data_IF_590981968311
#
_entry.id   IF_590981968311
#
_cell.length_a   1.000
_cell.length_b   1.000
_cell.length_c   1.000
_cell.angle_alpha   90.00
_cell.angle_beta   90.00
_cell.angle_gamma   90.00
#
_symmetry.space_group_name_H-M   'P 1'
#
loop_
_entity.id
_entity.type
_entity.pdbx_description
1 polymer ?
#
# COMPACT_ATOMS: atom_id res chain seq x y z
N UNK A 1 0.71 -5.03 -2.30
CA UNK A 1 1.92 -5.35 -2.04
C UNK A 1 3.58 -4.46 -1.72
N UNK A 2 4.31 -3.51 -1.01
CA UNK A 2 5.45 -2.60 -1.18
C UNK A 2 6.48 -3.71 -0.72
N UNK A 3 7.34 -3.59 -0.95
CA UNK A 3 8.73 -4.21 -0.76
C UNK A 3 10.26 -3.27 -0.80
N UNK A 4 10.33 -2.87 0.53
CA UNK A 4 12.08 -1.96 0.72
C UNK A 4 12.82 -3.11 0.26
N UNK A 5 13.76 -1.96 -0.33
CA UNK A 5 15.18 -2.68 -0.64
C UNK A 5 15.81 -3.07 0.64
N UNK A 6 16.60 -4.19 1.23
CA UNK A 6 17.22 -4.12 2.24
C UNK A 6 16.33 -4.58 3.79
N UNK A 7 15.45 -4.59 3.41
CA UNK A 7 14.42 -5.10 4.61
C UNK A 7 13.18 -5.78 4.16
N UNK A 8 12.73 -6.74 4.52
CA UNK A 8 12.16 -8.04 3.77
C UNK A 8 10.86 -7.43 4.73
N UNK A 9 10.19 -6.18 4.31
CA UNK A 9 9.41 -5.96 5.02
C UNK A 9 8.11 -5.66 3.63
N UNK A 10 7.01 -6.72 4.01
CA UNK A 10 5.77 -6.91 2.97
C UNK A 10 4.30 -6.25 3.55
N UNK A 11 4.43 -5.61 3.01
CA UNK A 11 3.03 -4.68 2.98
C UNK A 11 1.56 -5.44 2.41
N UNK A 12 0.44 -5.20 3.01
CA UNK A 12 -0.83 -5.66 2.45
C UNK A 12 -2.00 -4.49 2.68
N UNK A 13 -2.52 -4.08 1.79
CA UNK A 13 -3.86 -3.53 1.90
C UNK A 13 -5.22 -4.31 1.62
N UNK A 14 -6.18 -4.00 2.29
CA UNK A 14 -6.74 -4.60 2.50
C UNK A 14 -8.25 -4.22 1.95
N UNK A 15 -9.17 -4.80 1.12
CA UNK A 15 -10.61 -4.71 0.78
C UNK A 15 -11.58 -5.60 1.83
N UNK A 16 -12.27 -5.47 2.36
CA UNK A 16 -13.45 -5.94 2.93
C UNK A 16 -14.15 -6.51 2.05
N UNK A 17 -14.22 -7.87 2.03
CA UNK A 17 -15.07 -8.63 0.52
C UNK A 17 -15.71 -9.48 1.44
N UNK A 18 -17.47 -9.89 1.04
CA UNK A 18 -18.38 -10.70 1.68
C UNK A 18 -18.33 -11.63 0.72
N UNK A 19 -18.17 -13.28 0.66
CA UNK A 19 -18.73 -14.24 -0.35
C UNK A 19 -20.06 -14.08 -0.51
N UNK A 20 -19.82 -15.43 -0.95
CA UNK A 20 -21.35 -15.50 -1.45
C UNK A 20 -22.20 -16.62 -0.38
N UNK A 21 -21.29 -16.75 0.51
CA UNK A 21 -22.09 -17.07 1.83
C UNK A 21 -22.47 -16.65 2.73
N UNK A 22 -22.46 -15.10 2.63
CA UNK A 22 -22.07 -13.67 3.61
C UNK A 22 -21.09 -13.77 4.86
N UNK A 23 -19.49 -14.87 4.70
CA UNK A 23 -19.04 -14.62 5.11
C UNK A 23 -18.01 -13.00 5.08
N UNK A 24 -17.87 -12.17 5.95
CA UNK A 24 -16.29 -11.43 5.96
C UNK A 24 -15.28 -11.75 5.99
N UNK A 25 -14.42 -11.09 4.97
CA UNK A 25 -13.00 -11.63 4.58
C UNK A 25 -11.91 -10.46 4.62
N UNK A 26 -11.10 -10.12 5.53
CA UNK A 26 -10.14 -9.43 4.72
C UNK A 26 -9.00 -9.88 4.09
N UNK A 27 -8.70 -9.14 2.93
CA UNK A 27 -7.73 -9.75 1.69
C UNK A 27 -6.26 -9.57 2.51
N UNK A 28 -6.29 -8.71 3.27
CA UNK A 28 -4.47 -8.49 3.90
C UNK A 28 -4.26 -9.63 5.28
N UNK A 29 -5.36 -9.85 5.64
CA UNK A 29 -4.95 -11.11 6.45
C UNK A 29 -4.80 -12.49 6.12
N UNK A 30 -5.87 -12.38 4.78
CA UNK A 30 -5.16 -13.63 4.23
C UNK A 30 -4.37 -13.97 3.19
N UNK A 31 -3.88 -12.65 2.79
CA UNK A 31 -2.62 -12.50 2.41
C UNK A 31 -1.50 -12.83 2.77
N UNK A 32 -1.07 -12.35 4.06
CA UNK A 32 -0.22 -12.64 5.55
C UNK A 32 -0.18 -14.04 5.59
N UNK A 33 -1.67 -14.70 5.62
CA UNK A 33 -1.54 -15.96 5.83
C UNK A 33 -0.62 -17.24 5.08
N UNK A 34 -1.11 -16.69 3.51
CA UNK A 34 -0.24 -16.95 2.28
C UNK A 34 0.99 -16.88 2.63
N UNK A 35 1.65 -15.34 2.92
CA UNK A 35 2.78 -16.10 3.13
C UNK A 35 3.54 -16.56 4.25
N UNK A 36 2.84 -16.87 5.16
CA UNK A 36 3.57 -17.12 6.34
C UNK A 36 3.27 -18.83 5.59
N UNK A 37 2.62 -19.49 5.69
CA UNK A 37 2.10 -21.38 5.39
C UNK A 37 2.73 -21.68 4.04
N UNK A 38 2.70 -20.95 3.05
CA UNK A 38 3.25 -21.13 1.50
C UNK A 38 4.81 -20.70 1.15
N UNK A 39 4.93 -19.79 1.83
CA UNK A 39 6.27 -19.30 1.62
C UNK A 39 7.41 -18.63 2.74
N UNK A 40 7.08 -19.44 3.77
CA UNK A 40 7.45 -19.51 5.03
C UNK A 40 7.85 -17.89 5.14
N UNK A 41 7.32 -16.65 4.97
CA UNK A 41 8.26 -15.76 5.49
C UNK A 41 7.40 -15.68 6.70
N UNK A 42 8.52 -15.24 7.75
CA UNK A 42 8.64 -14.45 8.74
C UNK A 42 7.27 -13.35 9.47
N UNK A 43 6.78 -14.02 10.30
CA UNK A 43 5.54 -12.96 10.92
C UNK A 43 6.56 -11.96 11.02
N UNK A 44 6.98 -11.69 11.62
CA UNK A 44 7.67 -10.08 12.31
C UNK A 44 8.21 -9.79 11.10
N UNK A 45 8.39 -10.20 10.00
CA UNK A 45 8.18 -9.29 8.85
C UNK A 45 7.02 -8.97 7.79
N UNK A 46 5.73 -8.74 8.30
CA UNK A 46 4.84 -8.62 7.12
C UNK A 46 3.77 -7.59 8.60
N UNK A 47 3.17 -6.65 7.64
CA UNK A 47 2.78 -5.51 8.48
C UNK A 47 2.04 -5.73 7.24
N UNK A 48 0.07 -5.49 8.13
CA UNK A 48 -0.75 -5.65 7.28
C UNK A 48 -1.20 -4.26 7.34
N UNK A 49 -1.88 -3.43 6.54
CA UNK A 49 -3.03 -2.47 6.49
C UNK A 49 -4.55 -2.75 5.98
N UNK A 50 -5.32 -3.02 6.57
CA UNK A 50 -6.79 -3.42 7.10
C UNK A 50 -7.61 -2.62 6.52
N UNK A 51 -7.78 -1.16 6.79
CA UNK A 51 -8.07 0.07 6.79
C UNK A 51 -8.56 0.67 5.30
N UNK A 52 -7.53 0.48 4.25
CA UNK A 52 -7.93 1.43 2.55
C UNK A 52 -8.94 0.28 2.00
N UNK A 53 -9.69 1.46 1.09
CA UNK A 53 -10.78 1.10 0.27
C UNK A 53 -10.33 1.44 -0.80
N UNK A 54 -9.31 2.39 -1.19
CA UNK A 54 -9.04 2.90 -2.90
C UNK A 54 -7.93 2.78 -2.47
N UNK A 55 -7.02 2.65 -4.16
CA UNK A 55 -5.94 2.90 -4.25
C UNK A 55 -4.96 3.74 -3.60
N UNK A 56 -5.83 4.92 -3.95
CA UNK A 56 -5.15 6.32 -3.40
C UNK A 56 -4.47 6.23 -1.83
N UNK A 57 -5.53 5.63 -0.77
CA UNK A 57 -5.96 5.54 0.44
C UNK A 57 -5.05 4.49 1.03
N UNK A 58 -4.94 3.41 0.11
CA UNK A 58 -3.80 2.03 -0.14
C UNK A 58 -2.23 3.14 0.39
N UNK A 59 -2.02 3.52 -1.18
CA UNK A 59 -1.00 3.88 -0.89
C UNK A 59 -0.19 5.18 0.48
N UNK A 60 -1.25 5.83 0.55
CA UNK A 60 -0.86 7.26 2.38
C UNK A 60 -1.18 6.07 3.02
N UNK A 61 -1.68 5.26 3.59
CA UNK A 61 -1.89 4.05 4.50
C UNK A 61 -0.59 4.18 4.27
N UNK A 62 -0.03 3.20 3.90
CA UNK A 62 1.53 2.39 3.09
C UNK A 62 2.45 3.59 3.58
N UNK A 63 2.45 4.36 3.07
CA UNK A 63 3.66 5.68 3.01
C UNK A 63 3.16 6.04 4.97
N UNK A 64 2.17 6.33 5.47
CA UNK A 64 2.04 6.45 6.69
C UNK A 64 2.68 5.45 7.84
N UNK A 65 2.38 4.17 7.19
CA UNK A 65 2.95 3.11 8.10
C UNK A 65 4.66 2.57 7.58
N UNK A 66 5.42 3.36 6.70
CA UNK A 66 6.78 3.56 6.63
C UNK A 66 7.38 4.63 7.35
N UNK A 67 6.79 5.74 7.84
CA UNK A 67 6.86 6.68 9.03
C UNK A 67 6.83 5.98 10.02
N UNK A 68 5.72 5.54 10.57
CA UNK A 68 5.36 5.36 11.70
C UNK A 68 6.28 3.95 12.58
N UNK A 69 6.79 3.19 11.38
CA UNK A 69 8.21 2.25 11.58
C UNK A 69 9.15 2.87 11.45
N UNK A 70 9.44 4.13 11.20
CA UNK A 70 11.20 3.97 11.44
C UNK A 70 11.64 3.72 10.04
N UNK A 71 10.91 3.60 8.82
CA UNK A 71 11.70 2.87 7.61
C UNK A 71 12.27 3.96 7.14
N UNK A 72 13.44 3.39 6.24
CA UNK A 72 13.88 4.25 5.23
C UNK A 72 12.84 5.12 4.31
N UNK A 73 12.44 6.24 4.91
CA UNK A 73 11.49 6.93 3.49
C UNK A 73 12.40 7.85 2.02
N UNK A 74 13.48 7.34 2.26
CA UNK A 74 14.70 7.95 0.82
C UNK A 74 15.05 6.98 0.17
N UNK A 75 14.36 5.79 0.64
CA UNK A 75 14.59 4.47 -0.69
C UNK A 75 13.25 4.34 -1.32
N UNK A 76 13.54 3.76 -2.79
CA UNK A 76 12.79 2.97 -2.84
C UNK A 76 11.80 2.13 -3.01
N UNK A 77 10.58 1.96 -2.80
CA UNK A 77 9.62 1.10 -2.53
C UNK A 77 9.11 0.31 -3.46
N UNK A 78 8.30 -1.25 -3.38
CA UNK A 78 8.11 -1.36 -5.16
C UNK A 78 6.58 -1.83 -4.54
N UNK A 79 5.85 -1.69 -5.42
CA UNK A 79 4.45 -2.04 -5.38
C UNK A 79 4.71 -3.21 -6.17
N UNK A 80 4.01 -4.12 -5.54
CA UNK A 80 3.25 -5.40 -7.03
C UNK A 80 1.75 -5.51 -7.28
N UNK A 81 1.42 -5.44 -7.63
CA UNK A 81 -0.06 -5.42 -8.46
C UNK A 81 -0.23 -5.80 -9.54
N UNK A 82 -1.98 -5.51 -10.26
CA UNK A 82 -2.09 -5.92 -11.44
C UNK A 82 -1.42 -5.03 -12.35
N UNK A 83 -1.02 -5.56 -13.72
CA UNK A 83 -0.82 -4.74 -14.35
C UNK A 83 -1.43 -3.33 -15.26
N UNK A 84 -2.78 -3.04 -14.87
CA UNK A 84 -3.59 -2.47 -15.05
C UNK A 84 -3.27 -1.19 -13.70
N UNK A 85 -3.37 -1.35 -12.84
CA UNK A 85 -2.32 -1.27 -11.43
C UNK A 85 -1.43 -0.19 -11.78
N UNK A 86 -0.63 -1.00 -11.91
CA UNK A 86 0.82 -0.82 -11.80
C UNK A 86 1.47 0.38 -12.96
N UNK A 87 0.83 0.33 -13.84
CA UNK A 87 0.31 1.64 -15.07
C UNK A 87 0.00 2.69 -14.37
N UNK A 88 -1.57 2.49 -13.74
CA UNK A 88 -2.01 3.71 -13.23
C UNK A 88 -0.87 4.24 -12.22
N UNK A 89 -0.35 3.52 -10.82
CA UNK A 89 0.48 4.19 -10.36
C UNK A 89 1.50 4.93 -10.91
N UNK A 90 2.31 4.58 -12.32
CA UNK A 90 2.90 5.36 -12.76
C UNK A 90 2.72 6.75 -13.30
N UNK A 91 1.50 6.84 -13.91
CA UNK A 91 0.97 7.46 -14.76
C UNK A 91 -0.03 8.83 -13.98
N UNK A 92 -1.34 8.00 -13.41
CA UNK A 92 -2.31 8.94 -13.10
C UNK A 92 -2.37 8.36 -11.77
N UNK A 93 -1.95 7.80 -10.97
CA UNK A 93 -2.35 8.30 -9.40
C UNK A 93 -1.67 9.35 -8.56
N UNK A 94 -0.85 9.86 -8.99
CA UNK A 94 -0.62 10.89 -8.25
C UNK A 94 -1.95 12.43 -8.48
N UNK A 95 -2.48 12.59 -9.47
CA UNK A 95 -3.19 13.49 -10.06
C UNK A 95 -4.92 13.31 -9.15
N UNK A 96 -4.63 11.76 -9.27
CA UNK A 96 -5.99 11.16 -8.64
C UNK A 96 -6.16 11.51 -7.07
N UNK A 97 -5.01 11.23 -6.58
CA UNK A 97 -4.60 11.38 -5.12
C UNK A 97 -4.66 13.05 -4.70
N UNK A 98 -4.12 13.89 -5.36
CA UNK A 98 -4.15 15.57 -4.75
C UNK A 98 -5.68 15.60 -5.25
N UNK A 99 -6.96 14.94 -6.08
CA UNK A 99 -7.83 15.40 -6.57
C UNK A 99 -8.83 14.75 -4.93
N UNK A 100 -8.58 13.68 -4.83
CA UNK A 100 -9.41 12.79 -4.06
C UNK A 100 -8.96 12.84 -2.32
N UNK A 101 -7.85 13.01 -1.97
CA UNK A 101 -6.92 13.27 -0.70
C UNK A 101 -6.32 14.74 -0.81
N UNK A 102 -6.59 15.67 -1.81
CA UNK A 102 -5.81 17.27 -1.72
C UNK A 102 -4.48 17.04 -1.22
N UNK A 103 -3.41 15.43 -1.66
CA UNK A 103 -1.98 15.62 -1.41
C UNK A 103 -1.75 14.81 -2.21
N UNK A 104 -0.59 14.28 -2.33
CA UNK A 104 0.68 13.32 -3.20
C UNK A 104 1.36 12.33 -2.00
N UNK A 105 0.85 11.50 -1.51
CA UNK A 105 1.08 10.79 -0.21
C UNK A 105 2.42 9.59 -1.05
N UNK A 106 3.19 9.69 -2.15
CA UNK A 106 4.10 9.46 -2.31
C UNK A 106 4.78 9.99 -4.22
N UNK A 107 6.11 9.88 -4.22
CA UNK A 107 6.86 10.46 -5.39
C UNK A 107 6.67 9.27 -6.45
N UNK A 108 6.47 9.32 -7.88
CA UNK A 108 6.60 8.38 -8.71
C UNK A 108 7.85 7.72 -8.82
N UNK A 109 8.34 6.81 -8.64
CA UNK A 109 9.01 5.71 -9.19
C UNK A 109 9.50 5.33 -10.55
N UNK A 110 10.28 4.45 -11.20
CA UNK A 110 10.38 4.08 -12.23
C UNK A 110 9.11 2.39 -12.29
N UNK A 111 8.47 2.34 -13.54
CA UNK A 111 7.72 1.55 -13.65
C UNK A 111 8.68 0.13 -14.07
N UNK A 112 9.05 -1.23 -13.18
CA UNK A 112 9.83 -2.26 -13.40
C UNK A 112 9.43 -3.25 -14.21
N UNK A 113 8.30 -3.74 -13.58
CA UNK A 113 7.72 -4.72 -15.00
C UNK A 113 5.80 -4.21 -15.31
N UNK A 114 5.44 -5.40 -16.05
CA UNK A 114 4.11 -5.61 -15.90
C UNK A 114 3.47 -5.08 -14.72
N UNK A 115 3.75 -5.67 -13.45
CA UNK A 115 2.88 -5.70 -12.30
C UNK A 115 3.84 -5.06 -11.64
N UNK A 116 4.72 -4.79 -11.49
CA UNK A 116 5.50 -3.45 -10.77
C UNK A 116 6.09 -2.20 -11.02
N UNK A 117 5.75 -1.37 -9.91
CA UNK A 117 6.37 -0.29 -10.25
C UNK A 117 7.09 0.06 -8.50
N UNK A 118 7.47 1.39 -8.90
CA UNK A 118 8.27 2.02 -7.72
C UNK A 118 7.86 3.46 -7.26
N UNK A 119 7.59 3.56 -5.89
CA UNK A 119 7.76 4.93 -5.56
C UNK A 119 8.56 4.78 -4.22
N UNK A 120 8.33 6.54 -3.72
CA UNK A 120 9.44 7.26 -2.45
C UNK A 120 8.13 7.47 -2.08
N UNK A 121 8.40 7.29 -0.73
CA UNK A 121 7.10 7.91 0.52
C UNK A 121 7.14 9.15 0.10
N UNK A 122 5.96 9.77 0.26
CA UNK A 122 6.31 11.68 0.67
C UNK A 122 5.77 11.96 2.21
N UNK A 123 6.61 13.01 2.89
CA UNK A 123 6.06 13.22 3.92
C UNK A 123 4.87 14.22 3.76
N UNK A 124 4.31 14.45 2.99
CA UNK A 124 2.74 14.81 2.77
C UNK A 124 1.40 14.11 2.81
N UNK A 125 2.31 12.56 2.96
CA UNK A 125 1.00 11.32 3.55
C UNK A 125 0.77 11.43 4.83
N UNK A 126 1.22 12.29 5.82
CA UNK A 126 1.36 12.75 7.53
C UNK A 126 0.42 13.67 7.56
N UNK A 127 -0.26 14.64 6.35
CA UNK A 127 -1.26 15.61 6.30
C UNK A 127 -2.47 14.44 6.55
N UNK A 128 -3.30 15.60 7.58
CA UNK A 128 -4.28 14.78 8.45
C UNK A 128 -5.72 15.57 7.87
N UNK A 129 -6.52 15.05 7.21
CA UNK A 129 -7.72 15.61 7.01
C UNK A 129 -8.59 15.16 7.66
N UNK A 130 -9.17 16.56 8.31
CA UNK A 130 -10.25 15.98 9.72
C UNK A 130 -11.63 16.01 9.09
N UNK A 131 -12.03 16.31 8.01
CA UNK A 131 -13.27 16.09 7.19
C UNK A 131 -13.40 14.92 6.64
N UNK A 132 -12.12 14.13 6.72
CA UNK A 132 -12.45 12.85 5.95
C UNK A 132 -12.70 11.76 7.04
N UNK A 133 -13.48 11.05 6.83
CA UNK A 133 -14.41 10.19 8.27
C UNK A 133 -13.29 9.23 8.40
N UNK A 134 -12.88 8.54 7.55
CA UNK A 134 -11.72 7.36 7.03
C UNK A 134 -9.89 7.59 7.54
N UNK A 135 -9.81 8.96 7.83
CA UNK A 135 -8.46 9.09 7.34
C UNK A 135 -8.30 8.97 9.57
N UNK A 136 -7.68 8.26 9.82
CA UNK A 136 -6.78 8.10 10.72
C UNK A 136 -5.94 8.59 11.56
#
# INVERSE_FOLDING_TARGET
MCTGYNFNWYWFYSKWSTDRTGSTWCEAVEMKKFLIEKLNIPENAIIIEPHARHTTTNLRNCVRLIYRYGMPFNKACITTTSGGQSMMITNTLAARCLKELNEVPFQNGKRLSETEAEFYPAIDALHINPTEPLDP
#
